data_IF_329159186861
#
_entry.id   IF_329159186861
#
_cell.length_a   1.000
_cell.length_b   1.000
_cell.length_c   1.000
_cell.angle_alpha   90.00
_cell.angle_beta   90.00
_cell.angle_gamma   90.00
#
_symmetry.space_group_name_H-M   'P 1'
#
loop_
_entity.id
_entity.type
_entity.pdbx_description
1 polymer ?
#
# COMPACT_ATOMS: atom_id res chain seq x y z
N UNK A 1 -19.52 10.70 -18.25
CA UNK A 1 -18.71 10.52 -16.84
C UNK A 1 -17.38 10.89 -16.80
N UNK A 2 -16.97 11.35 -15.52
CA UNK A 2 -15.43 11.79 -15.54
C UNK A 2 -15.12 11.01 -14.17
N UNK A 3 -13.88 10.39 -14.94
CA UNK A 3 -13.28 9.23 -13.63
C UNK A 3 -11.81 9.80 -13.48
N UNK A 4 -11.30 9.83 -12.34
CA UNK A 4 -10.22 10.22 -12.19
C UNK A 4 -8.99 8.46 -11.49
N UNK A 5 -8.47 8.27 -12.27
CA UNK A 5 -6.97 7.18 -11.81
C UNK A 5 -6.02 7.98 -11.06
N UNK A 6 -5.88 7.56 -9.96
CA UNK A 6 -4.50 7.66 -8.84
C UNK A 6 -3.70 6.63 -8.93
N UNK A 7 -2.75 6.83 -9.43
CA UNK A 7 -1.51 5.97 -10.15
C UNK A 7 -0.53 6.38 -10.97
N UNK A 8 0.79 5.67 -11.36
CA UNK A 8 1.11 5.94 -12.33
C UNK A 8 1.81 4.90 -13.18
N UNK A 9 1.47 3.83 -12.63
CA UNK A 9 2.17 2.69 -12.85
C UNK A 9 1.64 1.88 -14.52
N UNK A 10 2.18 0.62 -14.81
CA UNK A 10 1.39 0.13 -15.48
C UNK A 10 0.17 -0.54 -15.74
N UNK A 11 -0.14 -0.65 -13.95
CA UNK A 11 -1.49 -1.19 -13.97
C UNK A 11 -2.28 -0.39 -13.93
N UNK A 12 -2.33 0.98 -13.83
CA UNK A 12 -3.31 2.56 -13.83
C UNK A 12 -2.97 2.61 -15.21
N UNK A 13 -1.87 2.53 -16.19
CA UNK A 13 -1.60 2.82 -17.06
C UNK A 13 -3.37 1.98 -18.33
N UNK A 14 -2.96 0.95 -18.13
CA UNK A 14 -4.34 -0.15 -18.67
C UNK A 14 -5.42 0.03 -18.26
N UNK A 15 -5.68 0.20 -16.85
CA UNK A 15 -7.09 0.75 -16.43
C UNK A 15 -7.65 2.55 -17.17
N UNK A 16 -6.69 3.29 -17.06
CA UNK A 16 -6.67 4.77 -17.64
C UNK A 16 -7.38 4.29 -19.41
N UNK A 17 -6.73 3.46 -19.96
CA UNK A 17 -6.41 3.31 -21.64
C UNK A 17 -8.04 2.90 -21.56
N UNK A 18 -8.27 1.76 -20.79
CA UNK A 18 -9.85 0.90 -20.55
C UNK A 18 -10.86 1.91 -20.92
N UNK A 19 -10.83 2.90 -19.51
CA UNK A 19 -11.78 3.68 -19.51
C UNK A 19 -12.36 4.49 -20.46
N UNK A 20 -11.00 4.71 -21.28
CA UNK A 20 -10.96 5.88 -22.41
C UNK A 20 -11.65 5.07 -23.44
N UNK A 21 -11.12 3.53 -23.62
CA UNK A 21 -11.54 3.24 -24.78
C UNK A 21 -12.95 2.85 -24.43
N UNK A 22 -13.91 3.00 -22.96
CA UNK A 22 -15.36 3.24 -23.25
C UNK A 22 -16.04 4.52 -23.10
N UNK A 23 -15.24 5.52 -23.71
CA UNK A 23 -16.00 6.73 -23.61
C UNK A 23 -16.06 7.82 -22.22
N UNK A 24 -15.03 7.15 -21.71
CA UNK A 24 -15.59 8.16 -20.25
C UNK A 24 -14.13 8.99 -20.30
N UNK A 25 -14.40 10.20 -19.77
CA UNK A 25 -13.48 11.08 -19.37
C UNK A 25 -12.40 10.67 -18.18
N UNK A 26 -11.14 10.52 -19.08
CA UNK A 26 -10.20 10.19 -17.75
C UNK A 26 -9.20 11.18 -17.30
N UNK A 27 -9.34 11.55 -15.90
CA UNK A 27 -8.33 12.56 -15.00
C UNK A 27 -7.49 11.55 -14.54
N UNK A 28 -6.19 12.15 -14.18
CA UNK A 28 -4.85 11.31 -13.47
C UNK A 28 -4.28 11.90 -12.75
N UNK A 29 -4.02 11.31 -11.31
CA UNK A 29 -2.79 11.76 -10.30
C UNK A 29 -1.88 10.88 -10.47
N UNK A 30 -0.51 11.33 -10.82
CA UNK A 30 0.56 11.54 -11.15
C UNK A 30 1.55 11.47 -10.03
N UNK A 31 2.48 10.55 -9.72
CA UNK A 31 3.45 11.14 -8.96
C UNK A 31 5.35 10.56 -9.74
N UNK A 32 5.29 10.07 -11.05
CA UNK A 32 5.91 9.54 -11.60
C UNK A 32 5.56 9.61 -13.58
N UNK A 33 6.13 10.69 -14.48
CA UNK A 33 5.66 10.83 -15.63
C UNK A 33 5.43 9.38 -16.34
N UNK A 34 4.48 9.51 -16.78
CA UNK A 34 3.50 8.24 -17.56
C UNK A 34 2.66 9.02 -18.86
N UNK A 35 3.53 8.66 -19.72
CA UNK A 35 3.30 9.05 -21.25
C UNK A 35 1.60 9.00 -22.17
N UNK A 36 1.77 7.85 -21.94
CA UNK A 36 0.66 7.15 -22.06
C UNK A 36 -0.55 7.44 -21.33
N UNK A 37 -0.59 7.73 -20.00
CA UNK A 37 -1.33 8.24 -19.09
C UNK A 37 -1.78 9.75 -19.36
N UNK A 38 -0.19 9.98 -19.58
CA UNK A 38 -0.28 11.87 -19.86
C UNK A 38 -1.28 12.09 -20.97
N UNK A 39 -1.15 11.30 -22.32
CA UNK A 39 -1.91 11.36 -23.36
C UNK A 39 -3.25 10.94 -23.32
N UNK A 40 -3.79 9.82 -22.34
CA UNK A 40 -5.18 9.54 -22.22
C UNK A 40 -5.73 9.86 -21.13
N UNK A 41 -5.48 10.76 -20.57
CA UNK A 41 -6.02 11.96 -19.94
C UNK A 41 -6.20 13.29 -20.28
N UNK A 42 -7.52 13.95 -20.01
CA UNK A 42 -7.59 15.02 -20.69
C UNK A 42 -7.28 15.76 -19.66
N UNK A 43 -7.05 15.82 -18.48
CA UNK A 43 -5.93 16.76 -17.57
C UNK A 43 -5.33 15.81 -16.32
N UNK A 44 -4.30 15.96 -15.98
CA UNK A 44 -3.26 15.48 -14.98
C UNK A 44 -2.89 16.26 -14.15
N UNK A 45 -2.58 15.98 -12.83
CA UNK A 45 -1.91 16.45 -12.18
C UNK A 45 -0.32 15.96 -11.52
N UNK A 46 0.40 16.58 -11.14
CA UNK A 46 1.69 15.47 -10.02
C UNK A 46 1.41 15.92 -8.86
N UNK A 47 2.11 14.77 -8.10
CA UNK A 47 1.94 15.05 -6.89
C UNK A 47 3.46 14.55 -6.79
N UNK A 48 4.24 14.92 -5.71
CA UNK A 48 5.64 14.29 -4.95
C UNK A 48 5.16 13.23 -4.72
N UNK A 49 4.53 13.25 -3.65
CA UNK A 49 3.98 11.72 -2.39
C UNK A 49 2.56 12.21 -2.14
N UNK A 50 1.33 11.00 -2.01
CA UNK A 50 0.32 10.79 -1.56
C UNK A 50 0.77 11.11 -0.05
N UNK A 51 1.21 11.58 0.98
CA UNK A 51 1.36 11.65 2.57
C UNK A 51 0.86 12.81 2.57
N UNK A 52 1.31 14.06 1.55
CA UNK A 52 0.62 15.28 1.87
C UNK A 52 -0.18 15.88 0.99
N UNK A 53 -0.39 15.34 -0.51
CA UNK A 53 -1.74 15.55 -1.27
C UNK A 53 -3.07 15.17 -0.86
N UNK A 54 -3.36 14.91 -0.26
CA UNK A 54 -4.80 14.13 0.08
C UNK A 54 -5.33 15.50 -0.38
N UNK A 55 -5.45 16.62 0.13
CA UNK A 55 -6.75 17.98 0.35
C UNK A 55 -6.15 18.01 -1.00
N UNK A 56 -5.59 18.20 -2.06
CA UNK A 56 -5.20 18.98 -3.48
C UNK A 56 -6.12 17.78 -4.15
N UNK A 57 -5.54 16.48 -4.17
CA UNK A 57 -6.24 15.70 -4.89
C UNK A 57 -7.46 15.95 -5.18
N UNK A 58 -8.44 15.50 -3.67
CA UNK A 58 -9.67 15.95 -3.65
C UNK A 58 -10.37 17.08 -4.08
N UNK A 59 -9.69 18.01 -3.54
CA UNK A 59 -10.15 19.26 -4.35
C UNK A 59 -10.20 19.48 -5.82
N UNK A 60 -9.05 18.75 -6.36
CA UNK A 60 -9.06 18.91 -8.02
C UNK A 60 -10.53 17.49 -9.01
N UNK A 61 -10.50 16.83 -7.66
CA UNK A 61 -11.81 15.51 -8.08
C UNK A 61 -13.23 16.39 -8.24
N UNK A 62 -12.95 16.97 -7.13
CA UNK A 62 -14.58 17.79 -7.22
C UNK A 62 -14.57 19.24 -8.08
N UNK A 63 -13.52 19.40 -8.17
CA UNK A 63 -13.39 20.64 -9.46
C UNK A 63 -13.87 20.07 -10.92
N UNK A 64 -13.00 19.02 -11.32
CA UNK A 64 -13.61 18.25 -12.53
C UNK A 64 -14.46 17.50 -12.42
N UNK A 65 -15.18 17.50 -11.28
CA UNK A 65 -17.11 16.82 -11.33
C UNK A 65 -16.73 15.24 -11.82
N UNK A 66 -15.63 14.66 -10.74
CA UNK A 66 -15.28 13.28 -10.69
C UNK A 66 -16.53 12.35 -9.84
N UNK A 67 -16.82 11.77 -11.35
CA UNK A 67 -17.63 10.84 -10.53
C UNK A 67 -17.62 9.29 -10.15
N UNK A 68 -16.43 9.12 -10.19
CA UNK A 68 -15.71 7.94 -9.54
C UNK A 68 -14.30 8.02 -9.70
N UNK A 69 -13.75 7.87 -8.36
CA UNK A 69 -11.94 7.70 -8.55
C UNK A 69 -11.66 5.71 -8.38
N UNK A 70 -10.58 5.66 -9.51
CA UNK A 70 -9.72 4.50 -9.01
C UNK A 70 -8.38 4.38 -8.72
N UNK A 71 -8.24 3.65 -7.49
CA UNK A 71 -6.91 3.89 -6.93
C UNK A 71 -6.24 2.58 -7.23
N UNK A 72 -5.22 2.87 -7.81
CA UNK A 72 -4.59 1.77 -8.29
C UNK A 72 -3.24 1.19 -7.22
N UNK A 73 -2.38 2.08 -6.39
CA UNK A 73 -1.72 1.57 -5.87
C UNK A 73 -1.68 1.60 -3.84
N UNK A 74 -1.40 1.50 -3.10
CA UNK A 74 -1.82 0.64 -2.13
C UNK A 74 -1.33 1.61 -1.26
N UNK A 75 -0.75 2.79 -1.43
CA UNK A 75 0.32 3.97 -0.50
C UNK A 75 -1.24 4.78 0.13
N UNK A 76 -2.05 5.02 -1.22
CA UNK A 76 -3.25 6.28 -1.07
C UNK A 76 -3.95 5.56 -0.18
N UNK A 77 -4.37 3.94 -0.64
CA UNK A 77 -5.29 3.00 0.12
C UNK A 77 -5.21 3.77 1.59
N UNK A 78 -4.04 3.43 1.95
CA UNK A 78 -3.35 3.09 3.70
C UNK A 78 -3.52 4.62 4.08
N UNK A 79 -3.61 5.57 3.50
CA UNK A 79 -3.56 6.63 3.99
C UNK A 79 -4.86 7.46 3.73
N UNK A 80 -5.92 6.77 3.45
CA UNK A 80 -7.41 6.95 3.79
C UNK A 80 -8.16 7.72 2.42
N UNK A 81 -7.37 7.49 1.42
CA UNK A 81 -7.81 8.46 0.31
C UNK A 81 -9.42 7.59 0.25
N UNK A 82 -9.96 6.49 0.07
CA UNK A 82 -10.80 6.35 -0.01
C UNK A 82 -12.17 6.58 0.49
N UNK A 83 -11.65 6.75 1.86
CA UNK A 83 -12.71 7.35 3.12
C UNK A 83 -13.01 8.49 2.60
N UNK A 84 -12.09 9.66 2.48
CA UNK A 84 -11.85 11.06 1.79
C UNK A 84 -13.07 11.25 1.23
N UNK A 85 -12.64 10.55 0.12
CA UNK A 85 -13.54 10.72 -1.34
C UNK A 85 -15.13 9.92 -1.21
N UNK A 86 -15.21 9.19 0.00
CA UNK A 86 -16.61 8.67 -0.25
C UNK A 86 -17.18 9.67 0.72
N UNK A 87 -16.53 10.07 1.53
CA UNK A 87 -16.81 11.72 2.74
C UNK A 87 -17.24 12.81 1.43
N UNK A 88 -17.20 12.58 1.01
CA UNK A 88 -17.41 13.86 0.21
C UNK A 88 -18.37 13.30 -1.39
N UNK A 89 -19.13 12.33 -0.97
CA UNK A 89 -20.20 11.73 -2.25
C UNK A 89 -19.64 10.68 -3.31
N UNK A 90 -18.07 10.62 -3.69
CA UNK A 90 -17.72 10.34 -4.89
C UNK A 90 -17.35 8.49 -4.81
N UNK A 91 -17.97 7.59 -5.29
CA UNK A 91 -17.74 6.81 -5.36
C UNK A 91 -16.30 5.88 -5.84
N UNK A 92 -15.45 5.37 -5.25
CA UNK A 92 -14.10 4.56 -4.89
C UNK A 92 -13.99 3.13 -5.62
N UNK A 93 -13.05 2.77 -6.44
CA UNK A 93 -12.88 2.04 -6.63
C UNK A 93 -11.51 1.19 -5.53
N UNK A 94 -11.52 1.06 -5.04
CA UNK A 94 -10.69 0.86 -4.00
C UNK A 94 -11.28 0.69 -2.64
N UNK A 95 -10.30 -0.06 -1.53
CA UNK A 95 -10.97 -0.60 -0.76
C UNK A 95 -10.70 0.82 0.57
N UNK A 96 -11.83 0.28 1.50
CA UNK A 96 -11.90 1.75 2.40
C UNK A 96 -10.53 1.80 3.59
N UNK A 97 -9.64 2.56 3.94
CA UNK A 97 -8.34 2.51 5.21
C UNK A 97 -8.36 1.09 5.90
N UNK A 98 -9.15 0.95 7.02
CA UNK A 98 -9.41 -0.16 7.45
C UNK A 98 -9.03 -1.67 6.43
N UNK A 99 -10.07 -1.65 5.82
CA UNK A 99 -9.91 -2.81 4.36
C UNK A 99 -8.66 -2.84 3.70
N UNK A 100 -8.09 -1.84 3.25
CA UNK A 100 -6.53 -1.56 3.22
C UNK A 100 -5.95 -2.16 3.97
N UNK A 101 -5.44 -2.76 4.98
CA UNK A 101 -4.82 -3.44 5.93
C UNK A 101 -4.20 -4.71 5.92
N UNK A 102 -5.57 -5.52 5.09
CA UNK A 102 -5.11 -6.60 4.72
C UNK A 102 -3.87 -6.69 3.53
N UNK A 103 -3.73 -5.64 3.02
CA UNK A 103 -2.65 -5.62 2.25
C UNK A 103 -1.50 -4.82 2.67
N UNK A 104 -1.99 -4.02 3.50
CA UNK A 104 -0.96 -2.98 3.67
C UNK A 104 0.15 -3.39 5.45
N UNK A 105 -0.52 -4.00 6.04
CA UNK A 105 -0.24 -4.47 7.60
C UNK A 105 -0.63 -6.13 7.11
N UNK A 106 0.81 -6.80 7.27
CA UNK A 106 0.89 -8.37 7.10
C UNK A 106 1.02 -8.98 8.46
N UNK A 107 1.11 -8.37 9.67
CA UNK A 107 0.54 -8.46 11.15
C UNK A 107 -1.16 -8.56 11.11
N UNK A 108 -1.47 -7.63 10.42
CA UNK A 108 -3.21 -7.52 10.77
C UNK A 108 -3.66 -8.70 9.86
N UNK A 109 -2.80 -9.17 9.02
CA UNK A 109 -3.43 -10.05 7.74
C UNK A 109 -3.23 -11.75 8.49
N UNK A 110 -2.24 -11.58 8.98
CA UNK A 110 -2.26 -12.84 10.08
C UNK A 110 -2.62 -12.88 11.45
N UNK A 111 -2.76 -11.78 12.09
CA UNK A 111 -4.05 -12.18 13.17
C UNK A 111 -5.64 -12.04 12.95
N UNK A 112 -5.89 -11.39 11.49
CA UNK A 112 -7.38 -11.47 10.76
C UNK A 112 -7.57 -13.35 10.78
N UNK A 113 -6.72 -14.03 10.04
CA UNK A 113 -6.80 -15.17 9.46
C UNK A 113 -6.60 -16.19 11.03
N UNK A 114 -5.83 -15.71 12.07
CA UNK A 114 -5.59 -16.73 12.97
C UNK A 114 -7.23 -16.46 13.56
N UNK A 115 -7.35 -15.64 13.92
CA UNK A 115 -9.16 -14.84 14.80
C UNK A 115 -10.42 -15.80 13.86
N UNK A 116 -9.95 -16.40 12.48
CA UNK A 116 -11.28 -16.57 11.48
C UNK A 116 -11.35 -18.18 11.96
N UNK A 117 -9.79 -18.78 12.37
CA UNK A 117 -9.45 -20.43 12.53
C UNK A 117 -8.67 -20.24 11.14
N UNK A 118 -8.34 -20.06 10.48
CA UNK A 118 -7.61 -20.25 9.25
C UNK A 118 -6.02 -20.84 9.19
N UNK A 119 -5.63 -21.56 9.55
CA UNK A 119 -4.23 -22.26 10.01
C UNK A 119 -3.65 -22.32 8.32
N UNK A 120 -3.30 -21.44 7.56
CA UNK A 120 -2.76 -21.43 6.65
C UNK A 120 -1.37 -20.33 6.55
N UNK A 121 -1.41 -19.90 7.45
CA UNK A 121 -0.08 -19.14 7.75
C UNK A 121 1.05 -19.97 8.36
N UNK A 122 2.32 -19.52 8.18
CA UNK A 122 4.01 -19.85 8.64
C UNK A 122 3.26 -19.68 10.35
N UNK A 123 4.16 -19.69 11.30
CA UNK A 123 4.35 -18.96 12.38
C UNK A 123 4.62 -18.18 12.44
N UNK A 124 3.78 -17.40 13.26
CA UNK A 124 4.57 -15.71 13.32
C UNK A 124 4.34 -14.94 14.94
N UNK A 125 5.49 -14.48 14.58
CA UNK A 125 4.85 -13.24 16.20
C UNK A 125 5.26 -11.65 15.87
N UNK A 126 4.57 -10.56 15.90
CA UNK A 126 5.02 -9.14 16.32
C UNK A 126 5.38 -8.61 17.38
N UNK A 127 6.47 -8.24 16.74
CA UNK A 127 7.16 -7.35 17.99
C UNK A 127 7.38 -5.99 17.55
N UNK A 128 7.00 -5.09 18.62
CA UNK A 128 7.19 -3.54 18.95
C UNK A 128 8.42 -3.33 19.76
N UNK A 129 9.10 -4.08 20.27
CA UNK A 129 10.44 -3.72 21.26
C UNK A 129 10.64 -5.32 20.78
N UNK A 130 11.84 -5.42 21.23
CA UNK A 130 13.12 -5.86 21.28
C UNK A 130 12.62 -7.55 22.12
N UNK A 131 11.95 -7.36 23.07
CA UNK A 131 11.10 -8.05 24.26
C UNK A 131 11.07 -9.44 23.29
N UNK A 132 11.30 -10.72 23.48
CA UNK A 132 11.21 -11.62 23.07
C UNK A 132 11.33 -12.29 21.52
N UNK A 133 12.14 -11.35 20.94
CA UNK A 133 12.59 -11.73 19.73
C UNK A 133 13.92 -12.33 19.44
N UNK A 134 14.83 -12.55 20.49
CA UNK A 134 15.51 -13.52 20.51
C UNK A 134 14.82 -15.12 20.88
N UNK A 135 13.82 -15.14 21.80
CA UNK A 135 13.61 -16.61 22.00
C UNK A 135 12.15 -17.33 20.87
N UNK A 136 11.94 -16.08 20.01
CA UNK A 136 11.59 -16.35 18.72
C UNK A 136 12.09 -17.33 17.46
N UNK A 137 12.90 -16.43 17.59
CA UNK A 137 14.09 -17.15 16.73
C UNK A 137 14.82 -18.53 16.95
N UNK A 138 14.97 -18.71 18.40
CA UNK A 138 15.26 -19.88 19.10
C UNK A 138 14.18 -20.67 18.66
N UNK A 139 13.10 -20.30 18.43
CA UNK A 139 11.82 -21.31 18.61
C UNK A 139 11.66 -21.98 17.53
N UNK A 140 11.73 -20.92 16.54
CA UNK A 140 12.37 -21.16 14.61
C UNK A 140 13.32 -22.31 14.35
N UNK A 141 14.34 -22.33 15.66
CA UNK A 141 15.09 -23.02 14.99
C UNK A 141 16.40 -22.66 13.99
N UNK A 142 16.23 -21.32 14.09
CA UNK A 142 17.37 -20.64 13.60
C UNK A 142 16.81 -19.78 12.13
N UNK A 143 15.91 -20.65 11.56
CA UNK A 143 14.74 -20.59 9.98
C UNK A 143 13.87 -19.56 10.03
N UNK A 144 14.12 -18.37 9.72
CA UNK A 144 13.48 -17.13 9.92
C UNK A 144 13.28 -15.75 9.26
N UNK A 145 12.33 -15.23 8.50
CA UNK A 145 12.02 -14.34 7.77
C UNK A 145 11.62 -12.95 9.00
N UNK A 146 12.48 -12.01 8.45
CA UNK A 146 12.08 -10.88 9.32
C UNK A 146 11.61 -10.03 8.15
N UNK A 147 10.72 -8.93 8.75
CA UNK A 147 9.69 -8.28 8.02
C UNK A 147 9.40 -7.46 8.36
N UNK A 148 9.20 -5.83 7.92
CA UNK A 148 8.77 -4.60 8.29
C UNK A 148 7.24 -4.65 8.17
N UNK A 149 6.21 -4.45 9.18
CA UNK A 149 5.02 -4.09 9.22
C UNK A 149 4.52 -3.25 8.56
N UNK A 150 4.57 -3.16 7.18
CA UNK A 150 4.00 -2.26 6.42
C UNK A 150 4.61 -1.99 5.04
N UNK A 151 4.41 -0.96 4.06
CA UNK A 151 4.83 -0.40 2.77
C UNK A 151 6.28 -0.35 2.47
N UNK A 152 6.62 -1.45 2.26
CA UNK A 152 8.25 -1.23 2.00
C UNK A 152 9.17 -1.28 0.62
N UNK A 153 8.09 -1.56 -0.08
CA UNK A 153 8.09 -1.68 -1.93
C UNK A 153 9.47 -2.98 -1.68
N UNK A 154 9.11 -4.00 -1.29
CA UNK A 154 9.92 -5.31 -1.18
C UNK A 154 10.98 -4.84 -0.36
N UNK A 155 11.45 -4.07 0.00
CA UNK A 155 12.91 -3.68 0.92
C UNK A 155 12.82 -3.92 2.68
N UNK A 156 11.84 -4.40 2.93
CA UNK A 156 11.52 -4.75 4.34
C UNK A 156 11.94 -6.27 5.07
N UNK A 157 12.34 -6.65 4.22
CA UNK A 157 12.32 -8.27 4.37
C UNK A 157 13.62 -8.80 3.95
N UNK A 158 13.92 -9.49 4.89
CA UNK A 158 15.44 -10.36 5.04
C UNK A 158 14.72 -11.62 5.58
N UNK A 159 15.57 -12.42 4.89
CA UNK A 159 15.41 -14.25 5.19
C UNK A 159 17.25 -14.75 6.24
N UNK A 160 16.71 -15.34 7.05
CA UNK A 160 17.89 -16.29 7.54
C UNK A 160 18.70 -17.18 6.33
N UNK A 161 20.13 -17.10 6.84
CA UNK A 161 20.85 -17.90 5.47
C UNK A 161 21.21 -17.19 4.59
N UNK A 162 20.61 -16.23 4.08
CA UNK A 162 20.53 -15.75 2.88
C UNK A 162 20.59 -14.02 3.16
N UNK A 163 20.26 -13.33 3.74
CA UNK A 163 20.46 -11.71 4.30
C UNK A 163 21.15 -11.55 5.73
N UNK A 164 20.64 -12.59 6.15
CA UNK A 164 21.34 -12.57 7.93
C UNK A 164 21.69 -13.95 8.07
N UNK A 165 23.41 -13.39 7.90
CA UNK A 165 24.25 -14.64 8.39
C UNK A 165 24.30 -15.29 9.66
N UNK A 166 24.11 -14.79 10.72
CA UNK A 166 23.78 -15.05 12.31
C UNK A 166 22.91 -14.83 12.95
N UNK A 167 22.30 -15.16 14.23
CA UNK A 167 21.27 -14.65 15.14
C UNK A 167 21.04 -12.94 15.65
N UNK A 168 22.50 -12.95 15.67
CA UNK A 168 22.96 -11.43 16.02
C UNK A 168 22.98 -10.25 14.64
N UNK A 169 22.52 -10.82 13.65
CA UNK A 169 22.01 -9.81 12.38
C UNK A 169 20.73 -9.61 12.27
N UNK A 170 20.53 -10.70 12.72
CA UNK A 170 18.68 -10.76 12.88
C UNK A 170 18.65 -9.92 14.21
N UNK A 171 18.88 -10.27 15.47
CA UNK A 171 18.67 -8.98 16.66
C UNK A 171 18.58 -7.69 16.21
N UNK A 172 20.25 -7.11 15.51
CA UNK A 172 20.42 -6.27 14.96
C UNK A 172 19.73 -5.36 13.89
N UNK A 173 19.13 -6.15 12.66
CA UNK A 173 18.00 -5.84 11.73
C UNK A 173 16.39 -5.78 12.67
N UNK A 174 16.56 -6.31 13.45
CA UNK A 174 14.96 -6.11 13.96
C UNK A 174 14.82 -4.93 14.75
N UNK A 175 16.10 -4.44 15.57
CA UNK A 175 16.25 -3.49 16.40
C UNK A 175 16.43 -2.43 15.03
N UNK A 176 16.57 -2.01 14.37
CA UNK A 176 16.89 -1.30 13.10
C UNK A 176 15.26 -0.50 12.91
N UNK A 177 14.34 -2.04 12.58
CA UNK A 177 13.04 -1.85 12.39
C UNK A 177 12.30 -1.21 13.29
N UNK A 178 12.36 -1.91 14.72
CA UNK A 178 11.59 -1.21 15.58
C UNK A 178 12.12 0.13 15.50
N UNK A 179 13.44 0.92 15.88
CA UNK A 179 13.36 2.29 15.95
C UNK A 179 13.19 3.03 15.09
N UNK A 180 12.68 2.49 13.58
CA UNK A 180 12.66 3.42 12.50
C UNK A 180 10.74 3.85 12.39
N UNK A 181 9.91 2.70 13.34
CA UNK A 181 8.44 2.83 13.97
C UNK A 181 7.48 2.63 12.59
#
# INVERSE_FOLDING_TARGET
>A
MNFLVIGSGAREHIIAQKLSESGVTVFSVLTNRNPGMMKLSREFIFVNNYQNSLKVIVDFALLKEVSCVVIGPEDPLSLGFSDSFWKKGIPVVGPLRLLAQIETSKGFTRDLLNKNGMDISPQYQRFESMNGVKDFFSFLSGEYVVKYDGLMGGKGVKVSGEHLMSVDDGIAYCKELIDKG
#
